data_IF_973839462184
#
_entry.id   IF_973839462184
#
_cell.length_a   1.000
_cell.length_b   1.000
_cell.length_c   1.000
_cell.angle_alpha   90.00
_cell.angle_beta   90.00
_cell.angle_gamma   90.00
#
_symmetry.space_group_name_H-M   'P 1'
#
loop_
_entity.id
_entity.type
_entity.pdbx_description
1 polymer ?
#
# COMPACT_ATOMS: atom_id res chain seq x y z
N UNK A 1 -49.43 -15.09 7.17
CA UNK A 1 -48.30 -13.81 7.53
C UNK A 1 -47.05 -13.44 6.81
N UNK A 2 -47.70 -12.32 6.28
CA UNK A 2 -47.05 -11.86 5.58
C UNK A 2 -45.69 -11.30 6.09
N UNK A 3 -44.50 -11.81 6.27
CA UNK A 3 -43.04 -11.31 6.52
C UNK A 3 -42.45 -10.56 5.70
N UNK A 4 -43.26 -9.43 5.22
CA UNK A 4 -42.63 -8.53 4.71
C UNK A 4 -41.78 -7.61 4.69
N UNK A 5 -40.62 -8.19 5.74
CA UNK A 5 -39.60 -7.39 6.46
C UNK A 5 -38.58 -7.89 5.37
N UNK A 6 -37.62 -7.21 5.32
CA UNK A 6 -36.47 -7.66 4.29
C UNK A 6 -35.69 -8.14 5.23
N UNK A 7 -35.07 -8.85 4.87
CA UNK A 7 -33.85 -9.73 5.44
C UNK A 7 -32.79 -9.08 6.20
N UNK A 8 -32.31 -8.94 7.59
CA UNK A 8 -31.51 -8.50 7.85
C UNK A 8 -29.81 -8.48 7.46
N UNK A 9 -29.58 -9.24 6.32
CA UNK A 9 -28.77 -9.80 5.33
C UNK A 9 -28.74 -8.49 4.24
N UNK A 10 -29.85 -7.82 3.77
CA UNK A 10 -29.94 -6.95 2.96
C UNK A 10 -29.88 -5.75 3.25
N UNK A 11 -28.96 -5.28 4.91
CA UNK A 11 -28.55 -4.22 5.38
C UNK A 11 -27.28 -4.45 5.58
N UNK A 12 -26.79 -5.19 5.71
CA UNK A 12 -25.15 -5.77 5.15
C UNK A 12 -24.81 -5.04 4.30
N UNK A 13 -23.97 -4.39 4.35
CA UNK A 13 -23.10 -3.85 3.53
C UNK A 13 -21.26 -4.67 3.16
N UNK A 14 -20.95 -5.10 2.35
CA UNK A 14 -20.69 -6.25 2.06
C UNK A 14 -18.76 -5.33 2.47
N UNK A 15 -18.62 -5.24 3.56
CA UNK A 15 -17.48 -5.12 4.61
C UNK A 15 -16.04 -6.30 4.13
N UNK A 16 -16.57 -7.49 3.24
CA UNK A 16 -15.52 -8.23 3.64
C UNK A 16 -14.16 -7.57 2.81
N UNK A 17 -12.91 -8.08 2.70
CA UNK A 17 -12.04 -7.53 2.51
C UNK A 17 -11.95 -7.43 1.13
N UNK A 18 -11.13 -6.68 0.53
CA UNK A 18 -10.64 -6.34 -0.86
C UNK A 18 -10.63 -8.06 -1.62
N UNK A 19 -11.19 -7.82 -2.92
CA UNK A 19 -11.39 -9.47 -3.29
C UNK A 19 -10.29 -9.76 -2.97
N UNK A 20 -10.07 -11.33 -2.57
CA UNK A 20 -9.45 -12.43 -2.23
C UNK A 20 -8.84 -12.70 -3.29
N UNK A 21 -7.41 -11.84 -3.36
CA UNK A 21 -6.41 -12.04 -3.95
C UNK A 21 -5.67 -13.29 -3.34
N UNK A 22 -6.29 -14.59 -3.57
CA UNK A 22 -5.45 -15.88 -3.16
C UNK A 22 -3.85 -16.11 -3.19
N UNK A 23 -3.09 -17.08 -2.36
CA UNK A 23 -1.57 -16.86 -2.54
C UNK A 23 -1.11 -15.69 -2.45
N UNK A 24 -1.21 -14.57 -1.26
CA UNK A 24 -0.56 -13.53 -0.69
C UNK A 24 -0.49 -12.60 -1.50
N UNK A 25 -1.82 -12.22 -2.79
CA UNK A 25 -1.53 -11.26 -3.36
C UNK A 25 -2.51 -10.05 -2.54
N UNK A 26 -1.93 -8.97 -2.67
CA UNK A 26 -2.42 -7.48 -2.33
C UNK A 26 -3.36 -6.79 -3.15
N UNK A 27 -4.15 -6.08 -3.14
CA UNK A 27 -4.98 -5.27 -3.96
C UNK A 27 -4.18 -3.78 -3.87
N UNK A 28 -3.90 -3.17 -4.44
CA UNK A 28 -3.22 -1.96 -4.38
C UNK A 28 -4.32 -0.54 -4.50
N UNK A 29 -4.10 0.22 -4.42
CA UNK A 29 -4.85 1.33 -4.35
C UNK A 29 -5.40 1.69 -5.92
N UNK A 30 -4.59 1.67 -6.90
CA UNK A 30 -4.50 1.78 -8.65
C UNK A 30 -5.65 0.31 -9.32
N UNK A 31 -6.37 -0.47 -7.85
CA UNK A 31 -6.91 -1.71 -8.51
C UNK A 31 -5.37 -2.21 -9.18
N UNK A 32 -4.21 -2.28 -8.93
CA UNK A 32 -2.90 -2.98 -9.74
C UNK A 32 -3.00 -4.70 -8.53
N UNK A 33 -2.86 -5.61 -8.87
CA UNK A 33 -1.97 -6.60 -7.93
C UNK A 33 -0.72 -6.16 -7.05
N UNK A 34 -0.39 -6.55 -6.24
CA UNK A 34 0.99 -6.36 -5.78
C UNK A 34 1.16 -7.81 -4.94
N UNK A 35 2.31 -8.23 -5.43
CA UNK A 35 2.86 -9.59 -3.94
C UNK A 35 4.14 -9.23 -3.80
N UNK A 36 4.42 -9.54 -2.82
CA UNK A 36 5.62 -9.16 -2.09
C UNK A 36 7.17 -9.89 -2.49
N UNK A 37 6.71 -11.07 -2.59
CA UNK A 37 7.80 -11.80 -3.16
C UNK A 37 8.64 -11.79 -4.69
N UNK A 38 7.31 -11.49 -5.57
CA UNK A 38 7.15 -10.89 -6.91
C UNK A 38 7.82 -9.38 -7.72
N UNK A 39 7.51 -8.51 -6.38
CA UNK A 39 7.75 -7.10 -6.85
C UNK A 39 8.50 -6.82 -5.94
N UNK A 40 9.72 -7.51 -5.81
CA UNK A 40 10.59 -6.93 -4.92
C UNK A 40 11.44 -5.86 -5.36
N UNK A 41 11.62 -6.09 -7.19
CA UNK A 41 12.58 -5.44 -7.84
C UNK A 41 12.06 -3.89 -7.81
N UNK A 42 10.52 -3.78 -7.66
CA UNK A 42 10.17 -2.11 -7.43
C UNK A 42 10.44 -1.54 -5.57
N UNK A 43 10.07 -2.61 -5.00
CA UNK A 43 10.67 -2.15 -3.27
C UNK A 43 11.92 -2.12 -3.90
N UNK A 44 13.21 -2.88 -4.13
CA UNK A 44 14.32 -2.74 -4.61
C UNK A 44 14.48 -1.14 -5.40
N UNK A 45 14.25 -1.12 -6.25
CA UNK A 45 14.26 0.38 -6.82
C UNK A 45 13.68 1.39 -5.93
N UNK A 46 12.54 1.58 -5.30
CA UNK A 46 12.38 2.42 -4.34
C UNK A 46 13.47 2.81 -2.94
N UNK A 47 13.91 1.33 -2.67
CA UNK A 47 15.15 1.58 -1.45
C UNK A 47 15.90 1.76 -2.06
N UNK A 48 16.56 1.74 -3.22
CA UNK A 48 18.16 1.98 -3.75
C UNK A 48 17.75 3.16 -4.30
N UNK A 49 17.23 4.14 -4.54
CA UNK A 49 16.71 5.70 -4.94
C UNK A 49 16.83 5.74 -3.27
N UNK A 50 17.60 5.82 -2.51
CA UNK A 50 18.27 6.52 -1.11
C UNK A 50 18.52 7.99 -1.53
N UNK A 51 17.06 8.36 -1.57
CA UNK A 51 16.92 9.77 -1.88
C UNK A 51 18.71 10.31 -1.88
N UNK A 52 18.92 10.73 -2.88
CA UNK A 52 20.84 11.83 -2.77
C UNK A 52 20.25 12.86 -2.18
N UNK A 53 20.59 12.65 -0.88
CA UNK A 53 20.80 13.79 -0.11
C UNK A 53 21.42 14.55 -0.50
N UNK A 54 21.19 16.04 -0.36
CA UNK A 54 21.78 16.94 -1.24
C UNK A 54 23.31 17.01 -0.52
N UNK A 55 24.13 16.73 -1.32
CA UNK A 55 25.49 16.32 -0.70
C UNK A 55 26.10 17.85 -0.10
N UNK A 56 25.94 19.05 -0.97
CA UNK A 56 26.26 20.14 -0.86
C UNK A 56 25.36 20.64 0.18
N UNK A 57 24.70 20.00 0.71
CA UNK A 57 24.19 20.89 2.06
C UNK A 57 24.64 20.07 3.65
N UNK A 58 24.68 18.88 3.29
CA UNK A 58 25.49 18.29 4.49
C UNK A 58 27.03 19.14 4.23
N UNK A 59 27.76 19.76 3.41
CA UNK A 59 29.00 19.93 3.17
C UNK A 59 28.97 21.80 3.90
N UNK A 60 27.51 22.14 3.34
CA UNK A 60 27.56 22.92 4.05
C UNK A 60 26.97 23.15 6.11
N UNK A 61 26.38 22.22 6.41
CA UNK A 61 26.06 22.44 7.58
C UNK A 61 27.82 21.79 8.55
N UNK A 62 28.34 20.96 7.65
CA UNK A 62 29.71 20.65 8.80
C UNK A 62 30.49 22.39 8.57
N UNK A 63 30.61 22.84 7.51
CA UNK A 63 31.28 24.53 7.15
C UNK A 63 30.78 25.34 8.95
N UNK A 64 29.63 25.91 8.72
CA UNK A 64 28.60 26.17 9.78
C UNK A 64 28.66 25.86 11.25
N UNK A 65 29.61 24.80 11.74
CA UNK A 65 29.59 23.93 12.85
C UNK A 65 31.02 23.82 13.05
N UNK A 66 31.89 24.41 12.62
CA UNK A 66 33.28 24.13 12.70
C UNK A 66 33.94 25.77 12.26
#
# INVERSE_FOLDING_TARGET
MLTKEPSFASLLVKQSPAMHCGHGWIMGKDGKRWHPCRSQDALLAELSTKKQGKPWLLKAMLRLFR
#
